data_IF_837771997568
#
_entry.id   IF_837771997568
#
_cell.length_a   1.000
_cell.length_b   1.000
_cell.length_c   1.000
_cell.angle_alpha   90.00
_cell.angle_beta   90.00
_cell.angle_gamma   90.00
#
_symmetry.space_group_name_H-M   'P 1'
#
loop_
_entity.id
_entity.type
_entity.pdbx_description
1 polymer ?
#
# COMPACT_ATOMS: atom_id res chain seq x y z
N UNK A 1 -9.91 -2.20 10.02
CA UNK A 1 -10.11 -1.27 9.41
C UNK A 1 -8.80 -1.78 7.54
N UNK A 2 -8.72 -1.45 6.91
CA UNK A 2 -8.30 -2.17 5.75
C UNK A 2 -6.80 -1.94 5.71
N UNK A 3 -6.25 -1.19 6.79
CA UNK A 3 -4.99 -1.14 6.62
C UNK A 3 -4.13 -1.72 8.09
N UNK A 4 -5.14 -2.52 8.46
CA UNK A 4 -5.15 -4.18 9.56
C UNK A 4 -5.08 -5.46 9.17
N UNK A 5 -4.19 -5.84 9.49
CA UNK A 5 -4.69 -7.71 8.49
C UNK A 5 -5.51 -8.55 9.29
N UNK A 6 -5.80 -8.16 10.46
CA UNK A 6 -7.29 -8.87 10.45
C UNK A 6 -8.40 -8.77 10.08
N UNK A 7 -8.59 -7.85 9.33
CA UNK A 7 -9.73 -7.41 8.79
C UNK A 7 -9.94 -8.29 7.09
N UNK A 8 -8.00 -8.77 6.88
CA UNK A 8 -8.27 -9.08 6.02
C UNK A 8 -8.06 -11.07 5.96
N UNK A 9 -9.40 -11.55 5.73
CA UNK A 9 -9.37 -12.97 5.70
C UNK A 9 -9.55 -13.73 4.66
N UNK A 10 -9.09 -15.20 5.00
CA UNK A 10 -8.93 -16.11 3.70
C UNK A 10 -10.23 -16.18 2.45
N UNK A 11 -11.27 -16.18 3.24
CA UNK A 11 -12.32 -16.02 2.38
C UNK A 11 -12.47 -14.78 1.08
N UNK A 12 -11.92 -13.52 1.80
CA UNK A 12 -11.62 -12.47 0.89
C UNK A 12 -10.84 -12.68 -0.17
N UNK A 13 -9.81 -13.51 -0.13
CA UNK A 13 -8.80 -13.86 -1.28
C UNK A 13 -10.01 -14.43 -2.08
N UNK A 14 -10.09 -15.83 -1.66
CA UNK A 14 -10.62 -16.88 -2.37
C UNK A 14 -11.98 -16.37 -3.67
N UNK A 15 -12.87 -15.28 -2.47
CA UNK A 15 -13.86 -14.59 -3.25
C UNK A 15 -13.43 -13.71 -4.56
N UNK A 16 -11.92 -13.64 -5.24
CA UNK A 16 -11.57 -12.54 -6.08
C UNK A 16 -10.40 -13.70 -6.87
N UNK A 17 -10.70 -14.83 -6.60
CA UNK A 17 -9.87 -16.09 -7.87
C UNK A 17 -8.34 -15.88 -6.96
N UNK A 18 -7.99 -15.48 -5.81
CA UNK A 18 -6.87 -15.46 -5.57
C UNK A 18 -6.83 -16.99 -4.30
N UNK A 19 -5.63 -17.77 -4.96
CA UNK A 19 -5.54 -19.01 -4.12
C UNK A 19 -4.73 -18.77 -2.75
N UNK A 20 -5.56 -18.96 -1.63
CA UNK A 20 -4.57 -18.90 -0.40
C UNK A 20 -3.43 -19.69 -0.53
N UNK A 21 -2.35 -18.81 0.33
CA UNK A 21 -0.52 -19.05 0.24
C UNK A 21 -0.22 -19.61 -1.31
N UNK A 22 -0.75 -18.50 -2.46
CA UNK A 22 0.23 -18.37 -3.51
C UNK A 22 1.09 -17.82 -3.18
N UNK A 23 1.61 -16.87 -4.23
CA UNK A 23 2.97 -16.16 -4.00
C UNK A 23 2.92 -14.64 -3.85
N UNK A 24 2.50 -14.63 -2.52
CA UNK A 24 2.15 -13.08 -1.84
C UNK A 24 2.06 -13.22 -0.27
N UNK A 25 2.74 -12.03 0.08
CA UNK A 25 2.70 -12.34 1.76
C UNK A 25 1.74 -10.54 1.87
N UNK A 26 1.14 -10.63 2.99
CA UNK A 26 0.40 -9.77 3.23
C UNK A 26 0.81 -9.24 5.03
N UNK A 27 0.80 -8.17 5.02
CA UNK A 27 1.25 -7.10 6.10
C UNK A 27 0.38 -5.98 6.72
N UNK A 28 0.18 -6.30 7.80
CA UNK A 28 -1.05 -5.40 8.45
C UNK A 28 -0.14 -4.17 8.97
N UNK A 29 -0.18 -2.69 8.49
CA UNK A 29 0.92 -1.82 8.66
C UNK A 29 0.78 -1.01 9.93
N UNK A 30 -0.82 -1.04 10.93
CA UNK A 30 -0.59 -0.71 11.93
C UNK A 30 -0.53 -2.04 12.65
N UNK A 31 -1.45 -3.00 12.87
CA UNK A 31 -1.39 -4.04 13.47
C UNK A 31 0.31 -4.60 13.39
N UNK A 32 0.51 -4.95 12.75
CA UNK A 32 1.85 -6.46 12.98
C UNK A 32 3.07 -4.97 13.00
N UNK A 33 2.93 -4.06 12.32
CA UNK A 33 4.29 -3.00 12.02
C UNK A 33 4.21 -1.51 12.79
N UNK A 34 2.59 -1.01 13.55
CA UNK A 34 3.01 -0.15 14.15
C UNK A 34 2.79 1.41 13.62
N UNK A 35 2.12 1.36 11.85
CA UNK A 35 2.09 2.58 11.28
C UNK A 35 1.22 3.28 12.09
N UNK A 36 0.72 3.85 13.37
CA UNK A 36 -0.49 4.37 14.50
C UNK A 36 -0.70 5.62 13.83
N UNK A 37 -0.07 6.37 12.48
CA UNK A 37 -0.66 7.52 12.30
C UNK A 37 -1.75 7.30 11.60
N UNK A 38 -1.62 6.50 10.66
CA UNK A 38 -3.21 6.04 9.96
C UNK A 38 -4.66 5.67 10.89
N UNK A 39 -4.16 5.06 12.30
CA UNK A 39 -4.87 4.91 13.34
C UNK A 39 -5.24 6.36 13.54
N UNK A 40 -4.92 7.37 13.88
CA UNK A 40 -5.53 9.12 14.00
C UNK A 40 -6.62 9.34 12.54
N UNK A 41 -6.30 9.20 11.63
CA UNK A 41 -7.30 8.91 10.62
C UNK A 41 -8.93 8.48 10.64
N UNK A 42 -8.60 6.56 10.97
CA UNK A 42 -9.70 5.50 10.57
C UNK A 42 -9.96 4.83 11.67
N UNK A 43 -8.68 4.79 12.82
CA UNK A 43 -9.18 4.01 14.18
C UNK A 43 -10.31 4.88 14.90
N UNK A 44 -11.55 4.32 14.87
CA UNK A 44 -12.73 4.55 15.78
C UNK A 44 -12.27 4.67 17.41
N UNK A 45 -11.39 3.92 17.93
CA UNK A 45 -10.82 4.28 19.32
C UNK A 45 -9.95 5.34 19.21
N UNK A 46 -9.29 5.82 18.57
CA UNK A 46 -7.79 6.39 18.26
C UNK A 46 -8.35 7.91 17.84
N UNK A 47 -8.82 8.11 17.18
CA UNK A 47 -9.12 9.64 15.81
C UNK A 47 -9.68 9.91 16.97
N UNK A 48 -9.16 11.58 16.72
CA UNK A 48 -10.03 13.11 17.42
C UNK A 48 -11.03 13.32 16.84
N UNK A 49 -11.82 14.26 17.26
CA UNK A 49 -13.83 14.34 16.71
C UNK A 49 -12.69 15.16 15.40
N UNK A 50 -11.60 15.45 14.40
CA UNK A 50 -11.13 16.51 13.51
C UNK A 50 -10.13 15.26 13.38
N UNK A 51 -10.17 14.46 12.46
CA UNK A 51 -9.38 13.41 11.94
C UNK A 51 -7.80 13.63 11.62
N UNK A 52 -6.33 14.14 11.76
CA UNK A 52 -5.70 14.27 11.10
C UNK A 52 -4.48 13.64 11.46
N UNK A 53 -3.40 13.44 10.54
CA UNK A 53 -2.24 12.69 10.56
C UNK A 53 -1.04 13.67 10.13
N UNK A 54 0.10 13.55 11.02
CA UNK A 54 0.93 14.25 10.63
C UNK A 54 1.98 13.44 9.67
N UNK A 55 2.03 14.63 8.36
CA UNK A 55 2.62 13.51 6.71
C UNK A 55 4.33 12.96 7.31
N UNK A 56 4.66 13.62 7.69
CA UNK A 56 6.53 13.41 7.79
C UNK A 56 6.68 12.11 9.21
N UNK A 57 5.40 11.68 9.79
CA UNK A 57 5.29 10.83 10.84
C UNK A 57 4.91 9.78 10.05
N UNK A 58 3.92 10.15 9.55
CA UNK A 58 3.36 8.52 8.67
C UNK A 58 4.28 7.82 7.19
N UNK A 59 5.17 9.14 6.72
CA UNK A 59 5.58 8.67 5.78
C UNK A 59 6.77 7.52 6.37
N UNK A 60 7.67 8.33 7.21
CA UNK A 60 8.55 7.54 7.96
C UNK A 60 7.73 6.19 8.48
N UNK A 61 7.11 6.18 8.85
CA UNK A 61 6.54 4.58 9.66
C UNK A 61 6.06 3.76 8.55
N UNK A 62 5.69 4.69 7.51
CA UNK A 62 5.13 3.70 6.25
C UNK A 62 6.68 3.26 5.17
N UNK A 63 8.01 4.01 5.52
CA UNK A 63 9.26 3.63 4.75
C UNK A 63 9.82 2.52 5.81
N UNK A 64 10.00 2.81 7.03
CA UNK A 64 10.13 1.63 8.10
C UNK A 64 9.29 0.51 8.16
N UNK A 65 8.43 0.38 7.78
CA UNK A 65 7.58 -0.62 7.76
C UNK A 65 7.54 -1.39 6.48
N UNK A 66 7.20 -1.11 5.04
CA UNK A 66 7.94 -1.58 4.21
C UNK A 66 8.96 -2.34 3.82
N UNK A 67 10.23 -1.23 4.40
CA UNK A 67 11.73 -1.72 4.68
C UNK A 67 12.08 -3.27 5.56
N UNK A 68 11.35 -3.07 6.79
CA UNK A 68 11.34 -4.22 8.02
C UNK A 68 10.68 -5.31 7.22
N UNK A 69 9.34 -5.25 6.13
CA UNK A 69 8.73 -6.23 5.44
C UNK A 69 9.52 -6.94 4.63
N UNK A 70 9.87 -6.14 3.40
CA UNK A 70 11.03 -6.77 2.71
C UNK A 70 12.04 -7.55 3.26
N UNK A 71 12.94 -6.99 4.45
CA UNK A 71 14.00 -7.32 5.24
C UNK A 71 14.10 -8.65 5.48
N UNK A 72 12.27 -8.70 6.30
CA UNK A 72 12.07 -10.27 6.62
C UNK A 72 11.74 -11.14 5.60
N UNK A 73 11.58 -10.78 4.36
CA UNK A 73 11.09 -11.43 3.25
C UNK A 73 11.58 -11.27 2.20
N UNK A 74 12.85 -11.68 1.81
CA UNK A 74 14.04 -11.43 1.12
C UNK A 74 13.25 -11.93 -0.75
N UNK A 75 12.24 -12.83 -0.83
CA UNK A 75 11.61 -13.30 -1.91
C UNK A 75 10.67 -12.47 -2.19
N UNK A 76 10.48 -11.29 -2.01
CA UNK A 76 9.41 -10.14 -2.18
C UNK A 76 10.26 -9.17 -3.04
N UNK A 77 9.51 -9.32 -4.28
CA UNK A 77 9.70 -8.59 -5.90
C UNK A 77 9.20 -7.26 -5.81
N UNK A 78 8.21 -6.80 -5.43
CA UNK A 78 7.18 -5.59 -5.35
C UNK A 78 6.42 -5.41 -4.23
N UNK A 79 6.00 -4.19 -3.74
CA UNK A 79 5.13 -4.24 -3.16
C UNK A 79 3.31 -3.57 -3.77
N UNK A 80 2.70 -4.01 -2.93
CA UNK A 80 1.47 -3.52 -3.27
C UNK A 80 0.63 -2.37 -1.96
N UNK A 81 0.20 -0.83 -2.33
CA UNK A 81 -0.18 -0.46 -1.64
C UNK A 81 -1.65 -0.79 -1.74
N UNK A 82 -2.50 -1.41 -0.86
CA UNK A 82 -3.82 -1.47 -0.71
C UNK A 82 -4.90 -0.33 -0.32
N UNK A 83 -4.71 0.35 0.65
CA UNK A 83 -4.92 1.59 1.17
C UNK A 83 -5.03 3.12 0.03
N UNK A 84 -5.71 3.51 -0.55
CA UNK A 84 -5.77 4.52 -1.08
C UNK A 84 -4.96 5.93 -0.64
N UNK A 85 -5.10 5.81 0.97
CA UNK A 85 -4.23 6.76 1.95
C UNK A 85 -2.90 6.52 1.91
N UNK A 86 -2.33 5.40 1.41
CA UNK A 86 -1.19 5.08 1.52
C UNK A 86 -0.33 5.27 0.21
N UNK A 87 -1.13 5.59 -0.88
CA UNK A 87 -0.57 6.83 -2.36
C UNK A 87 0.32 7.73 -2.15
N UNK A 88 0.14 8.61 -1.16
CA UNK A 88 1.25 9.59 -1.06
C UNK A 88 2.28 9.38 -0.81
N UNK A 89 2.89 8.45 0.20
CA UNK A 89 4.01 7.48 0.28
C UNK A 89 4.93 6.48 -0.56
N UNK A 90 4.15 6.16 -1.95
CA UNK A 90 4.57 5.34 -2.43
C UNK A 90 5.92 5.75 -3.26
N UNK A 91 6.13 6.99 -3.59
CA UNK A 91 7.35 7.43 -3.99
C UNK A 91 8.32 7.25 -3.00
N UNK A 92 8.47 7.54 -1.89
CA UNK A 92 9.19 7.40 -0.47
C UNK A 92 9.69 6.08 -0.16
N UNK A 93 8.52 5.42 -0.30
CA UNK A 93 8.94 3.74 0.46
C UNK A 93 9.82 3.00 -1.48
N UNK A 94 9.12 3.44 -2.68
CA UNK A 94 9.89 2.55 -3.68
C UNK A 94 11.86 2.99 -3.69
N UNK A 95 11.92 4.57 -3.18
CA UNK A 95 13.35 5.05 -3.14
C UNK A 95 13.98 3.98 -2.04
N UNK A 96 13.25 3.78 -0.61
CA UNK A 96 13.92 3.10 0.24
C UNK A 96 14.38 1.73 -0.11
N UNK A 97 12.84 0.79 -0.83
CA UNK A 97 13.42 -0.61 -0.70
C UNK A 97 13.89 -0.70 -2.25
N UNK A 98 13.86 -0.03 -3.27
CA UNK A 98 14.77 -0.21 -4.48
C UNK A 98 13.82 -1.37 -5.05
N UNK A 99 12.44 -1.54 -4.80
CA UNK A 99 11.60 -2.39 -5.79
C UNK A 99 10.32 -1.56 -6.38
N UNK A 100 9.64 -2.13 -7.48
CA UNK A 100 8.29 -1.85 -7.78
C UNK A 100 7.36 -1.53 -6.51
N UNK A 101 6.64 -0.55 -6.77
CA UNK A 101 5.70 -0.18 -5.78
C UNK A 101 4.60 -0.24 -6.34
N UNK A 102 3.33 -0.95 -6.51
CA UNK A 102 2.27 -0.92 -6.65
C UNK A 102 1.03 0.33 -5.82
N UNK A 103 0.53 1.17 -6.17
CA UNK A 103 -0.50 1.76 -5.78
C UNK A 103 -1.19 2.01 -6.48
N UNK A 104 -2.77 2.59 -5.39
CA UNK A 104 -3.78 2.80 -6.59
C UNK A 104 -3.30 4.06 -7.92
N UNK A 105 -2.78 4.62 -7.43
CA UNK A 105 -2.67 5.75 -8.65
C UNK A 105 -2.12 5.24 -10.03
N UNK A 106 -0.73 4.17 -9.51
CA UNK A 106 -0.59 3.43 -10.58
C UNK A 106 -0.83 2.40 -11.47
N UNK A 107 -2.58 1.78 -10.24
CA UNK A 107 -3.55 1.00 -11.41
C UNK A 107 -4.25 1.94 -12.19
N UNK A 108 -4.53 2.70 -11.33
CA UNK A 108 -5.78 3.29 -12.18
C UNK A 108 -5.15 4.63 -13.75
N UNK A 109 -3.90 5.02 -13.45
CA UNK A 109 -3.01 5.43 -14.40
C UNK A 109 -2.60 4.28 -15.55
N UNK A 110 -2.78 3.20 -15.13
CA UNK A 110 -2.74 2.03 -16.46
C UNK A 110 -3.96 1.95 -16.81
N UNK A 111 -5.18 1.41 -16.09
CA UNK A 111 -6.60 1.48 -16.37
C UNK A 111 -6.77 2.69 -17.75
N UNK A 112 -6.69 3.97 -17.27
CA UNK A 112 -6.90 4.96 -17.87
C UNK A 112 -6.31 5.22 -19.53
N UNK A 113 -4.82 4.51 -19.09
CA UNK A 113 -4.18 4.22 -20.42
C UNK A 113 -4.47 3.55 -21.47
N UNK A 114 -5.30 2.51 -21.24
CA UNK A 114 -5.73 1.57 -21.86
C UNK A 114 -6.75 2.06 -22.76
N UNK A 115 -7.74 3.11 -22.32
CA UNK A 115 -9.18 3.30 -22.62
C UNK A 115 -9.21 4.88 -23.21
N UNK A 116 -8.06 6.03 -22.63
CA UNK A 116 -7.43 7.44 -23.10
C UNK A 116 -6.04 7.25 -23.57
N UNK A 117 -6.00 6.55 -24.68
CA UNK A 117 -4.73 6.98 -25.86
C UNK A 117 -4.25 8.19 -26.12
N UNK A 118 -3.06 8.80 -25.54
CA UNK A 118 -2.41 9.42 -26.32
C UNK A 118 -2.29 9.61 -27.80
N UNK A 119 -2.22 10.75 -28.67
CA UNK A 119 -1.99 11.03 -29.64
C UNK A 119 -0.25 10.65 -29.97
N UNK A 120 0.52 9.97 -30.36
CA UNK A 120 2.11 9.98 -30.31
C UNK A 120 2.43 11.29 -31.74
N UNK A 121 2.99 11.71 -31.63
CA UNK A 121 3.98 12.69 -32.39
C UNK A 121 5.40 12.64 -32.30
N UNK A 122 5.85 12.55 -33.70
CA UNK A 122 7.35 12.54 -33.21
C UNK A 122 8.34 11.70 -34.66
N UNK A 123 9.44 11.58 -34.84
CA UNK A 123 9.69 10.66 -36.62
C UNK A 123 10.77 9.33 -35.70
N UNK A 124 10.24 8.58 -36.58
CA UNK A 124 11.25 7.30 -35.92
C UNK A 124 12.43 6.83 -36.37
#
# INVERSE_FOLDING_TARGET
MYYQKQFLTQTHLEKVGIRPGSNYKIAGASDEYGCTELDRLWSWEVRPDKPEAVYEIQEKQMIDTCVDFCRKNPSIKAIMLECTGMQPFARAIQQAIDLPVFSWGTILDYAYSVVAHRDYYGHV
#
